data_IF_796096396122
#
_entry.id   IF_796096396122
#
_cell.length_a   1.000
_cell.length_b   1.000
_cell.length_c   1.000
_cell.angle_alpha   90.00
_cell.angle_beta   90.00
_cell.angle_gamma   90.00
#
_symmetry.space_group_name_H-M   'P 1'
#
loop_
_entity.id
_entity.type
_entity.pdbx_description
1 polymer ?
#
# COMPACT_ATOMS: atom_id res chain seq x y z
N UNK A 1 31.89 -14.36 2.43
CA UNK A 1 31.63 -13.12 2.03
C UNK A 1 30.13 -13.07 1.46
N UNK A 2 29.15 -12.74 1.28
CA UNK A 2 28.36 -12.50 0.34
C UNK A 2 28.47 -11.41 -0.85
N UNK A 3 28.63 -11.82 -1.71
CA UNK A 3 28.47 -10.74 -3.14
C UNK A 3 27.27 -9.83 -3.35
N UNK A 4 27.89 -8.23 -3.90
CA UNK A 4 27.05 -7.36 -3.86
C UNK A 4 25.51 -7.64 -4.82
N UNK A 5 26.08 -8.45 -5.80
CA UNK A 5 25.10 -9.05 -6.72
C UNK A 5 23.76 -9.88 -6.16
N UNK A 6 24.04 -10.49 -5.22
CA UNK A 6 23.04 -11.63 -4.73
C UNK A 6 22.36 -11.19 -3.84
N UNK A 7 23.07 -10.09 -3.06
CA UNK A 7 22.16 -9.11 -2.14
C UNK A 7 21.34 -8.06 -3.18
N UNK A 8 21.28 -7.65 -3.73
CA UNK A 8 20.95 -6.99 -5.18
C UNK A 8 19.85 -8.18 -5.37
N UNK A 9 20.04 -8.91 -5.62
CA UNK A 9 18.76 -10.05 -6.61
C UNK A 9 18.09 -10.60 -5.42
N UNK A 10 18.26 -10.62 -4.16
CA UNK A 10 17.25 -11.02 -3.22
C UNK A 10 16.46 -9.83 -2.52
N UNK A 11 17.24 -9.12 -2.58
CA UNK A 11 16.08 -7.57 -2.93
C UNK A 11 15.19 -7.27 -3.75
N UNK A 12 15.04 -7.61 -5.15
CA UNK A 12 14.68 -7.80 -5.95
C UNK A 12 13.60 -8.80 -5.95
N UNK A 13 13.69 -10.18 -5.52
CA UNK A 13 13.23 -10.80 -5.32
C UNK A 13 12.05 -10.96 -4.41
N UNK A 14 12.00 -10.06 -3.24
CA UNK A 14 11.68 -10.17 -2.07
C UNK A 14 10.75 -8.49 -2.44
N UNK A 15 11.04 -7.95 -3.59
CA UNK A 15 10.35 -6.81 -3.72
C UNK A 15 9.35 -7.06 -4.66
N UNK A 16 9.30 -8.67 -5.85
CA UNK A 16 8.49 -8.99 -6.39
C UNK A 16 7.39 -9.61 -5.27
N UNK A 17 8.06 -10.77 -4.46
CA UNK A 17 6.72 -11.17 -3.93
C UNK A 17 6.34 -10.58 -3.16
N UNK A 18 6.85 -9.22 -2.66
CA UNK A 18 5.67 -8.41 -1.75
C UNK A 18 4.99 -7.46 -2.95
N UNK A 19 4.96 -7.00 -3.83
CA UNK A 19 4.06 -6.69 -4.88
C UNK A 19 3.21 -7.47 -5.49
N UNK A 20 3.63 -8.67 -5.47
CA UNK A 20 2.72 -10.06 -5.57
C UNK A 20 1.54 -10.08 -4.42
N UNK A 21 2.47 -10.08 -2.80
CA UNK A 21 1.33 -10.22 -1.97
C UNK A 21 0.57 -8.68 -2.17
N UNK A 22 0.95 -7.73 -2.12
CA UNK A 22 0.08 -6.23 -1.99
C UNK A 22 -1.16 -6.35 -3.34
N UNK A 23 -0.97 -6.89 -4.56
CA UNK A 23 -1.93 -7.04 -5.46
C UNK A 23 -2.85 -8.43 -5.27
N UNK A 24 -2.48 -9.38 -4.82
CA UNK A 24 -3.41 -10.44 -3.69
C UNK A 24 -4.31 -9.82 -2.37
N UNK A 25 -3.89 -9.39 -1.87
CA UNK A 25 -4.53 -8.77 -0.80
C UNK A 25 -5.53 -7.89 -1.09
N UNK A 26 -4.76 -6.82 -2.28
CA UNK A 26 -6.14 -5.84 -3.14
C UNK A 26 -7.09 -6.43 -3.63
N UNK A 27 -6.97 -8.40 -4.36
CA UNK A 27 -7.99 -8.54 -5.11
C UNK A 27 -9.01 -9.02 -3.98
N UNK A 28 -8.54 -9.09 -2.70
CA UNK A 28 -9.69 -9.70 -1.57
C UNK A 28 -10.34 -7.96 -1.70
N UNK A 29 -11.65 -7.62 -2.33
CA UNK A 29 -12.26 -6.41 -2.09
C UNK A 29 -13.72 -6.46 -2.21
N UNK A 30 -14.50 -5.53 -1.32
CA UNK A 30 -15.59 -5.18 -1.69
C UNK A 30 -16.17 -4.03 -1.94
N UNK A 31 -17.13 -3.97 -3.13
CA UNK A 31 -17.19 -2.66 -3.90
C UNK A 31 -17.67 -1.64 -2.86
N UNK A 32 -17.79 -0.28 -3.17
CA UNK A 32 -18.28 0.42 -2.09
C UNK A 32 -20.27 0.64 -2.20
N UNK A 33 -20.69 1.33 -1.81
CA UNK A 33 -22.15 1.31 -1.44
C UNK A 33 -22.28 2.58 -2.97
N UNK A 34 -21.02 3.12 -2.92
CA UNK A 34 -21.48 4.85 -3.87
C UNK A 34 -21.18 3.98 -5.24
N UNK A 35 -21.09 3.02 -5.57
CA UNK A 35 -20.69 1.93 -6.68
C UNK A 35 -19.34 2.72 -7.75
N UNK A 36 -19.02 3.40 -6.89
CA UNK A 36 -17.29 4.00 -7.41
C UNK A 36 -16.19 3.48 -6.18
N UNK A 37 -15.31 2.60 -7.05
CA UNK A 37 -14.08 2.25 -5.99
C UNK A 37 -14.44 0.67 -5.03
N UNK A 38 -13.95 0.37 -4.27
CA UNK A 38 -13.55 -0.62 -3.64
C UNK A 38 -12.64 -0.51 -2.41
N UNK A 39 -13.44 -1.32 -0.94
CA UNK A 39 -12.10 -1.76 0.22
C UNK A 39 -11.35 -2.87 0.31
N UNK A 40 -10.03 -2.67 0.32
CA UNK A 40 -9.47 -4.03 0.06
C UNK A 40 -8.28 -4.31 1.30
N UNK A 41 -7.52 -5.57 1.52
CA UNK A 41 -6.66 -5.76 2.33
C UNK A 41 -5.28 -5.44 1.97
N UNK A 42 -5.56 -4.59 0.67
CA UNK A 42 -3.77 -4.16 0.26
C UNK A 42 -3.24 -3.32 0.47
N UNK A 43 -3.52 -2.28 1.64
CA UNK A 43 -2.75 -1.52 2.79
C UNK A 43 -1.88 -2.21 3.15
N UNK A 44 -2.27 -3.89 4.00
CA UNK A 44 -1.51 -4.14 4.88
C UNK A 44 0.20 -4.74 4.11
N UNK A 45 -0.32 -4.90 2.66
CA UNK A 45 0.81 -5.00 1.30
C UNK A 45 1.63 -3.84 1.47
N UNK A 46 0.67 -2.55 1.71
CA UNK A 46 1.59 -1.16 1.33
C UNK A 46 2.62 -1.10 2.80
N UNK A 47 2.09 -1.56 4.22
CA UNK A 47 2.71 -1.44 5.00
C UNK A 47 3.76 -2.20 5.28
N UNK A 48 3.87 -3.42 4.30
CA UNK A 48 5.21 -4.48 4.30
C UNK A 48 6.08 -4.01 3.43
N UNK A 49 5.70 -3.69 2.16
CA UNK A 49 6.76 -3.21 1.28
C UNK A 49 7.28 -1.77 1.96
N UNK A 50 6.82 -0.74 2.67
CA UNK A 50 7.29 0.14 3.61
C UNK A 50 8.47 -0.06 4.29
N UNK A 51 8.36 -1.22 5.18
CA UNK A 51 8.93 -1.76 6.51
C UNK A 51 9.99 -2.47 6.05
N UNK A 52 9.74 -3.66 4.83
CA UNK A 52 10.92 -4.61 4.59
C UNK A 52 11.97 -4.43 3.34
N UNK A 53 11.41 -3.49 2.62
CA UNK A 53 12.35 -2.87 1.47
C UNK A 53 13.01 -1.51 1.81
N UNK A 54 13.87 -1.81 1.40
CA UNK A 54 15.22 -0.59 1.16
C UNK A 54 14.65 0.11 0.03
N UNK A 55 14.63 1.73 0.47
CA UNK A 55 14.77 2.91 -0.44
C UNK A 55 13.44 3.22 -1.84
N UNK A 56 13.54 3.07 -2.62
CA UNK A 56 12.33 3.36 -3.70
C UNK A 56 11.84 1.94 -4.11
N UNK A 57 12.51 0.38 -3.86
CA UNK A 57 11.49 -0.76 -3.67
C UNK A 57 10.44 -0.57 -2.97
N UNK A 58 10.41 -0.37 -2.06
CA UNK A 58 8.94 -0.37 -1.31
C UNK A 58 7.80 0.88 -1.98
N UNK A 59 8.04 1.49 -2.12
CA UNK A 59 7.13 2.30 -3.06
C UNK A 59 6.70 1.90 -4.22
N UNK A 60 7.64 1.74 -5.11
CA UNK A 60 7.49 0.93 -6.49
C UNK A 60 6.29 -0.67 -6.43
N UNK A 61 7.14 -1.10 -5.47
CA UNK A 61 5.99 -2.53 -4.96
C UNK A 61 4.74 -2.76 -4.76
N UNK A 62 4.55 -1.66 -3.83
CA UNK A 62 3.67 -1.48 -3.25
C UNK A 62 2.24 -0.70 -4.09
N UNK A 63 2.72 0.48 -5.01
CA UNK A 63 2.00 1.16 -5.88
C UNK A 63 1.93 0.33 -6.98
N UNK A 64 2.81 -0.05 -7.96
CA UNK A 64 2.62 -1.53 -9.26
C UNK A 64 1.90 -2.38 -8.32
N UNK A 65 2.23 -3.62 -7.70
CA UNK A 65 0.99 -4.44 -6.88
C UNK A 65 -0.30 -3.97 -6.43
N UNK A 66 -0.61 -2.87 -6.66
CA UNK A 66 -2.14 -2.18 -6.31
C UNK A 66 -2.66 -2.05 -7.31
N UNK A 67 -2.19 -1.05 -8.17
CA UNK A 67 -2.55 -0.69 -9.45
C UNK A 67 -2.82 -1.57 -10.40
N UNK A 68 -2.44 -2.87 -10.24
CA UNK A 68 -2.26 -3.87 -11.37
C UNK A 68 -3.21 -4.80 -10.97
N UNK A 69 -3.69 -4.40 -9.63
CA UNK A 69 -5.50 -4.95 -9.30
C UNK A 69 -6.63 -4.19 -9.53
N UNK A 70 -6.09 -2.86 -9.46
CA UNK A 70 -7.55 -2.05 -10.11
C UNK A 70 -7.53 -2.47 -11.47
N UNK A 71 -6.72 -2.95 -12.38
CA UNK A 71 -6.38 -3.14 -13.89
C UNK A 71 -7.08 -4.71 -14.23
N UNK A 72 -6.94 -5.79 -13.19
CA UNK A 72 -7.44 -6.66 -13.01
C UNK A 72 -9.34 -6.34 -12.93
N UNK A 73 -9.57 -5.93 -11.75
CA UNK A 73 -10.61 -5.82 -11.02
C UNK A 73 -11.60 -4.80 -11.86
N UNK A 74 -11.04 -4.50 -13.50
CA UNK A 74 -11.88 -3.40 -13.96
C UNK A 74 -11.67 -2.16 -13.65
N UNK A 75 -11.33 -1.30 -12.54
CA UNK A 75 -10.98 -0.24 -12.26
C UNK A 75 -9.38 0.70 -13.04
N UNK A 76 -9.68 0.86 -14.13
CA UNK A 76 -8.24 0.71 -15.18
C UNK A 76 -8.30 2.53 -14.46
N UNK A 77 -9.45 3.33 -14.54
CA UNK A 77 -9.42 4.81 -14.02
C UNK A 77 -8.75 5.08 -12.52
N UNK A 78 -8.86 4.15 -12.04
CA UNK A 78 -7.94 4.48 -10.51
C UNK A 78 -6.45 3.88 -10.21
N UNK A 79 -6.09 3.19 -11.74
CA UNK A 79 -4.32 2.73 -11.52
C UNK A 79 -3.68 3.53 -11.29
N UNK A 80 -3.72 4.62 -11.99
CA UNK A 80 -2.63 5.72 -11.99
C UNK A 80 -2.53 5.97 -10.88
N UNK A 81 -3.75 6.85 -9.70
CA UNK A 81 -3.92 7.37 -8.74
C UNK A 81 -3.65 6.32 -7.82
N UNK A 82 -3.78 5.32 -8.17
CA UNK A 82 -3.93 4.00 -7.10
C UNK A 82 -1.94 3.84 -7.03
N UNK A 83 -1.21 3.69 -8.08
CA UNK A 83 -0.18 3.86 -8.29
C UNK A 83 0.61 5.43 -7.47
N UNK A 84 0.48 6.05 -7.02
CA UNK A 84 0.69 7.30 -7.13
C UNK A 84 0.20 7.38 -5.26
N UNK A 85 -0.61 7.11 -4.75
CA UNK A 85 -1.18 7.43 -3.53
C UNK A 85 -0.53 5.77 -2.62
N UNK A 86 -0.69 4.86 -2.98
CA UNK A 86 0.00 3.63 -2.47
C UNK A 86 1.62 3.50 -2.03
N UNK A 87 1.81 4.23 -3.31
CA UNK A 87 3.40 4.66 -3.67
C UNK A 87 4.20 5.77 -2.79
N UNK A 88 3.53 6.75 -2.51
CA UNK A 88 3.70 8.03 -1.64
C UNK A 88 3.31 7.34 -0.38
N UNK A 89 2.23 6.91 0.03
CA UNK A 89 1.88 6.34 1.38
C UNK A 89 2.98 5.24 1.66
N UNK A 90 3.49 4.31 0.85
CA UNK A 90 4.85 3.40 1.32
C UNK A 90 6.07 4.16 1.16
N UNK A 91 6.65 4.79 1.20
CA UNK A 91 7.32 5.73 0.88
C UNK A 91 7.41 6.70 2.32
N UNK A 92 6.86 7.59 2.55
CA UNK A 92 6.71 8.26 3.93
C UNK A 92 6.26 7.68 5.05
N UNK A 93 5.56 6.29 4.74
CA UNK A 93 6.01 5.27 6.16
C UNK A 93 6.91 4.75 6.25
N UNK A 94 7.33 4.59 5.13
CA UNK A 94 9.34 4.12 5.22
C UNK A 94 10.02 4.56 5.87
N UNK A 95 9.94 5.78 5.58
CA UNK A 95 10.95 7.09 6.14
C UNK A 95 10.71 7.69 7.69
N UNK A 96 9.15 7.49 8.00
CA UNK A 96 8.54 7.54 9.56
C UNK A 96 9.06 6.55 10.32
N UNK A 97 8.91 5.30 9.76
CA UNK A 97 8.95 3.77 10.28
C UNK A 97 10.87 3.74 10.94
N UNK A 98 11.63 4.44 10.23
CA UNK A 98 12.91 5.20 11.05
C UNK A 98 12.98 5.74 12.31
N UNK A 99 12.01 6.84 12.51
CA UNK A 99 11.51 7.74 13.72
C UNK A 99 10.93 7.25 14.60
N UNK A 100 9.76 6.60 14.24
CA UNK A 100 8.48 5.73 14.78
C UNK A 100 7.44 5.41 14.35
N UNK A 101 6.48 4.48 15.12
CA UNK A 101 5.41 3.45 14.59
C UNK A 101 4.66 4.64 14.27
N UNK A 102 4.70 5.23 15.36
CA UNK A 102 3.31 6.25 14.97
C UNK A 102 3.06 6.94 14.30
N UNK A 103 4.24 8.08 13.71
CA UNK A 103 4.33 8.82 12.76
C UNK A 103 4.21 7.62 11.41
N UNK A 104 4.47 6.34 11.33
CA UNK A 104 4.52 5.62 10.11
C UNK A 104 3.14 5.14 10.14
N UNK A 105 2.28 5.15 10.92
CA UNK A 105 1.01 4.88 10.87
C UNK A 105 -0.23 5.86 10.60
N UNK A 106 0.44 7.29 10.88
CA UNK A 106 -0.63 8.32 10.80
C UNK A 106 -0.52 8.60 8.81
N UNK A 107 0.51 8.10 8.11
CA UNK A 107 0.38 7.89 6.72
C UNK A 107 -0.37 6.80 5.93
N UNK A 108 -1.45 6.45 6.67
CA UNK A 108 -2.10 5.77 6.32
C UNK A 108 -3.40 6.65 5.84
N UNK A 109 -3.40 7.96 6.55
CA UNK A 109 -4.41 9.39 5.70
C UNK A 109 -4.04 9.41 5.26
N UNK A 110 -3.26 9.41 3.48
CA UNK A 110 -2.96 9.23 2.56
C UNK A 110 -3.91 9.03 1.73
N UNK A 111 -3.90 7.61 2.15
CA UNK A 111 -5.32 6.96 1.61
C UNK A 111 -6.38 7.77 1.47
N UNK A 112 -7.55 8.02 2.27
CA UNK A 112 -8.37 8.71 2.23
C UNK A 112 -8.06 9.89 1.27
N UNK A 113 -7.65 10.53 1.89
CA UNK A 113 -7.30 12.01 1.45
C UNK A 113 -6.99 12.08 -0.56
N UNK A 114 -5.75 11.00 -0.37
CA UNK A 114 -5.26 10.72 -1.85
C UNK A 114 -6.85 10.30 -2.86
N UNK A 115 -7.69 9.85 -2.63
CA UNK A 115 -8.71 9.21 -3.24
C UNK A 115 -9.89 10.07 -3.24
N UNK A 116 -9.89 11.13 -2.00
CA UNK A 116 -11.13 11.95 -2.20
C UNK A 116 -10.87 12.75 -2.99
N UNK A 117 -9.51 13.54 -3.35
CA UNK A 117 -9.32 14.59 -4.14
C UNK A 117 -9.18 14.19 -5.59
N UNK A 118 -9.15 12.60 -5.86
CA UNK A 118 -8.91 11.97 -7.18
C UNK A 118 -10.58 12.49 -7.10
N UNK A 119 -11.40 11.47 -6.50
CA UNK A 119 -13.04 11.46 -6.83
C UNK A 119 -13.43 12.56 -6.71
N UNK A 120 -13.17 13.62 -6.05
CA UNK A 120 -13.76 15.25 -6.25
C UNK A 120 -13.84 15.37 -7.66
N UNK A 121 -13.05 15.11 -8.31
CA UNK A 121 -12.44 16.21 -10.17
C UNK A 121 -13.09 15.05 -10.83
N UNK A 122 -13.27 13.09 -10.61
CA UNK A 122 -14.07 12.62 -11.28
C UNK A 122 -15.06 12.29 -11.67
N UNK A 123 -15.99 12.22 -10.35
CA UNK A 123 -17.23 12.46 -9.88
C UNK A 123 -18.17 13.81 -9.28
N UNK A 124 -18.07 13.72 -7.89
CA UNK A 124 -18.62 15.53 -7.11
C UNK A 124 -17.99 15.15 -6.01
N UNK A 125 -18.18 16.15 -5.56
CA UNK A 125 -17.86 16.24 -3.66
C UNK A 125 -18.48 15.48 -2.96
N UNK A 126 -19.88 15.63 -3.04
CA UNK A 126 -20.69 14.82 -2.37
C UNK A 126 -20.31 13.12 -2.61
N UNK A 127 -20.25 12.66 -3.81
CA UNK A 127 -19.86 11.13 -4.45
C UNK A 127 -18.61 10.89 -3.46
N UNK A 128 -17.76 12.02 -3.61
CA UNK A 128 -16.41 11.21 -2.70
C UNK A 128 -16.70 11.60 -1.55
N UNK A 129 -17.13 12.49 -0.88
CA UNK A 129 -16.96 11.92 0.88
C UNK A 129 -17.61 10.66 1.15
N UNK A 130 -19.17 10.38 0.14
CA UNK A 130 -19.23 8.98 0.68
C UNK A 130 -18.35 7.79 1.12
N UNK A 131 -17.07 8.23 0.26
CA UNK A 131 -15.73 7.52 0.35
C UNK A 131 -14.82 7.29 1.06
N UNK A 132 -14.64 8.40 1.77
CA UNK A 132 -14.04 8.68 2.73
C UNK A 132 -14.11 7.80 3.99
N UNK A 133 -14.82 7.54 4.51
CA UNK A 133 -14.91 6.65 5.86
C UNK A 133 -14.82 5.32 5.20
N UNK A 134 -15.26 4.69 4.64
CA UNK A 134 -14.86 3.31 3.99
C UNK A 134 -12.68 3.13 3.93
N UNK A 135 -12.26 4.05 3.12
CA UNK A 135 -11.48 4.04 2.57
C UNK A 135 -9.91 4.45 4.20
N UNK A 136 -10.84 5.44 4.78
CA UNK A 136 -10.00 5.50 6.01
C UNK A 136 -10.03 4.09 7.02
N UNK A 137 -11.42 3.20 7.14
CA UNK A 137 -11.07 2.48 8.03
C UNK A 137 -10.05 1.12 7.33
N UNK A 138 -10.69 1.17 5.87
CA UNK A 138 -9.72 0.15 5.02
C UNK A 138 -8.12 1.09 5.37
N UNK A 139 -8.01 1.54 5.39
CA UNK A 139 -6.01 2.04 5.82
C UNK A 139 -5.56 1.83 6.78
N UNK A 140 -6.53 2.74 7.92
CA UNK A 140 -6.07 2.26 9.35
C UNK A 140 -5.83 0.55 9.95
N UNK A 141 -6.88 -0.25 9.42
CA UNK A 141 -6.71 -1.27 9.37
C UNK A 141 -5.22 -1.97 8.75
N UNK A 142 -6.04 -1.64 7.32
CA UNK A 142 -4.50 -2.53 6.83
C UNK A 142 -3.15 -1.67 7.02
N UNK A 143 -2.91 -0.73 7.43
CA UNK A 143 -1.72 -0.48 8.01
C UNK A 143 -0.91 -1.00 9.42
N UNK A 144 -2.25 -1.45 10.56
CA UNK A 144 -2.18 -1.79 11.65
C UNK A 144 -1.48 -3.41 11.47
N UNK A 145 -2.28 -4.27 10.68
CA UNK A 145 -1.90 -5.41 10.00
C UNK A 145 -0.49 -5.15 9.56
N UNK A 146 -0.43 -4.88 8.37
CA UNK A 146 0.70 -4.73 7.97
C UNK A 146 1.94 -4.44 8.75
N UNK A 147 1.71 -3.08 9.84
CA UNK A 147 2.74 -3.15 10.73
C UNK A 147 2.91 -4.13 11.76
N UNK A 148 2.14 -4.89 12.10
CA UNK A 148 2.33 -6.03 13.15
C UNK A 148 2.99 -7.25 12.27
N UNK A 149 2.47 -7.54 11.04
CA UNK A 149 3.31 -8.83 10.12
C UNK A 149 4.69 -8.29 9.93
N UNK A 150 4.56 -7.15 9.61
CA UNK A 150 5.89 -6.91 8.65
C UNK A 150 7.30 -6.66 10.25
N UNK A 151 6.61 -6.34 11.37
CA UNK A 151 7.66 -6.37 12.51
C UNK A 151 8.26 -7.60 13.49
N UNK A 152 6.82 -8.40 12.38
CA UNK A 152 7.07 -9.94 13.22
C UNK A 152 8.17 -10.44 12.17
N UNK A 153 7.99 -10.09 10.46
CA UNK A 153 8.87 -10.48 9.57
C UNK A 153 10.19 -10.22 9.73
N UNK A 154 10.47 -8.94 10.08
CA UNK A 154 11.92 -8.30 10.44
C UNK A 154 12.63 -9.20 11.55
N UNK A 155 11.63 -9.63 12.61
CA UNK A 155 12.53 -10.42 13.46
C UNK A 155 13.50 -11.67 12.77
N UNK A 156 12.87 -12.30 12.03
CA UNK A 156 12.90 -13.97 11.36
C UNK A 156 13.93 -13.27 10.33
N UNK A 157 14.17 -12.53 9.27
CA UNK A 157 14.85 -11.98 8.74
C UNK A 157 16.12 -11.66 8.91
N UNK A 158 15.78 -10.87 10.26
CA UNK A 158 17.25 -10.27 10.60
C UNK A 158 17.79 -11.35 11.45
N UNK A 159 17.66 -12.54 11.69
CA UNK A 159 18.17 -13.50 12.34
C UNK A 159 18.80 -14.83 11.27
N UNK A 160 18.45 -14.79 10.03
CA UNK A 160 18.83 -16.02 8.94
C UNK A 160 20.14 -15.11 8.52
#
# INVERSE_FOLDING_TARGET
MENKNDKKTKRLALAGQLCGATLLLTLISIPLPSGYGYVNLGDAGVYLCALLLPGGLGPLAAGVGAALADLILGWAMYAPVTLLVKGLTAFLAGLAFRRAIPLALLCCLLVPLGYFLYEVVLLTAPMAAVNVLPNALQAVIGAGLGTVVGKHAQRYLSKA
#
